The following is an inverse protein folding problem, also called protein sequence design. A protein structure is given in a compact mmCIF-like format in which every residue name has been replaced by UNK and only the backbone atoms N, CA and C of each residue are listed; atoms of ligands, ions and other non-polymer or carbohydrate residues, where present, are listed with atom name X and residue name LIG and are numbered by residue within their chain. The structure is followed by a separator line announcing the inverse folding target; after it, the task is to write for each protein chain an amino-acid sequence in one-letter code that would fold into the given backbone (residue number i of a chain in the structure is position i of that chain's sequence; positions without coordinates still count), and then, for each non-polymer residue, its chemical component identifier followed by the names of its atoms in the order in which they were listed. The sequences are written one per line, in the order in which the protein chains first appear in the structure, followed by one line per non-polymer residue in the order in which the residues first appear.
data_IF_586343638372
#
_entry.id   IF_586343638372
#
_cell.length_a   1.000
_cell.length_b   1.000
_cell.length_c   1.000
_cell.angle_alpha   90.00
_cell.angle_beta   90.00
_cell.angle_gamma   90.00
#
_symmetry.space_group_name_H-M   'P 1'
#
loop_
_entity.id
_entity.type
_entity.pdbx_description
1 polymer ?
#
# COMPACT_ATOMS: atom_id res chain seq x y z
N UNK A 1 1.95 -0.68 -22.76
CA UNK A 1 2.33 0.08 -21.95
C UNK A 1 2.23 -0.75 -20.93
N UNK A 2 3.23 -1.57 -20.62
CA UNK A 2 3.67 -2.05 -18.93
C UNK A 2 2.92 -0.80 -17.78
N UNK A 3 2.42 -1.24 -17.12
CA UNK A 3 1.86 -0.03 -15.85
C UNK A 3 2.91 -0.89 -15.29
N UNK A 4 4.26 -0.60 -15.06
CA UNK A 4 5.28 -0.80 -13.86
C UNK A 4 4.75 -0.25 -13.03
N UNK A 5 4.33 -0.59 -11.60
CA UNK A 5 4.15 0.23 -10.16
C UNK A 5 5.32 1.11 -9.83
N UNK A 6 5.10 2.43 -10.02
CA UNK A 6 5.63 3.37 -9.96
C UNK A 6 6.04 3.23 -8.39
N UNK A 7 6.83 2.78 -7.46
CA UNK A 7 7.43 2.95 -6.16
C UNK A 7 7.58 4.97 -5.54
N UNK A 8 7.84 4.83 -6.75
CA UNK A 8 7.80 6.89 -6.14
C UNK A 8 6.81 7.43 -6.39
N UNK A 9 5.38 7.37 -6.64
CA UNK A 9 4.37 7.82 -6.66
C UNK A 9 3.68 7.50 -5.12
N UNK A 10 4.57 6.34 -4.51
CA UNK A 10 3.93 6.19 -3.02
C UNK A 10 4.84 6.95 -1.94
N UNK A 11 5.89 7.38 -2.61
CA UNK A 11 6.90 8.55 -1.84
C UNK A 11 5.98 9.51 -1.30
N UNK A 12 5.25 10.06 -2.15
CA UNK A 12 4.34 11.37 -1.56
C UNK A 12 3.33 10.81 -0.92
N UNK A 13 3.25 9.57 -0.52
CA UNK A 13 2.10 9.21 0.96
C UNK A 13 2.78 8.95 1.84
N UNK A 14 3.84 9.85 2.11
CA UNK A 14 4.52 10.61 3.77
C UNK A 14 4.13 11.35 4.38
N UNK A 15 3.17 10.95 4.56
CA UNK A 15 2.59 12.19 5.60
C UNK A 15 3.01 12.21 6.88
N UNK A 16 3.51 10.92 7.63
CA UNK A 16 4.48 11.11 8.90
C UNK A 16 5.60 11.43 8.53
N UNK A 17 6.30 11.70 7.09
CA UNK A 17 7.54 12.57 7.17
C UNK A 17 7.32 14.12 6.96
N UNK A 18 6.35 14.17 6.80
CA UNK A 18 5.91 15.64 6.53
C UNK A 18 5.66 16.65 7.70
N UNK A 19 4.57 15.76 8.69
CA UNK A 19 4.52 16.21 10.17
C UNK A 19 5.73 15.76 11.10
N UNK A 20 6.17 14.64 10.83
CA UNK A 20 7.67 14.21 11.81
C UNK A 20 8.15 15.87 12.92
N UNK A 21 8.52 16.56 11.65
CA UNK A 21 9.03 17.68 11.77
C UNK A 21 8.39 19.08 12.71
N UNK A 22 7.13 18.99 12.24
CA UNK A 22 6.12 19.97 13.14
C UNK A 22 5.37 19.93 14.42
N UNK A 23 4.80 20.97 14.90
CA UNK A 23 4.14 21.03 16.28
C UNK A 23 3.12 19.74 16.14
N UNK A 24 2.83 19.54 15.02
CA UNK A 24 1.55 18.34 14.73
C UNK A 24 1.56 17.18 15.61
N UNK A 25 3.35 16.48 15.78
CA UNK A 25 3.05 15.64 16.51
C UNK A 25 2.81 15.87 18.06
N UNK A 26 3.46 16.53 18.30
CA UNK A 26 3.11 16.94 19.64
C UNK A 26 1.28 17.01 20.01
N UNK A 27 1.09 16.95 19.23
CA UNK A 27 -0.88 17.76 19.57
C UNK A 27 -1.57 17.23 19.07
N UNK A 28 -1.21 15.79 18.30
CA UNK A 28 -2.34 14.79 17.45
C UNK A 28 -2.03 13.65 18.93
N UNK A 29 -3.39 12.85 18.61
CA UNK A 29 -3.75 11.81 19.28
C UNK A 29 -2.58 10.40 19.10
N UNK A 30 -2.27 10.27 20.54
CA UNK A 30 -0.54 9.05 19.89
C UNK A 30 -0.84 8.08 18.80
N UNK A 31 -2.22 7.55 19.26
CA UNK A 31 -3.38 6.42 18.37
C UNK A 31 -3.06 6.90 17.32
N UNK A 32 -3.90 7.67 16.96
CA UNK A 32 -4.08 8.29 15.69
C UNK A 32 -2.90 8.20 14.70
N UNK A 33 -1.66 9.01 15.20
CA UNK A 33 -0.21 9.31 15.36
C UNK A 33 0.63 7.70 14.52
N UNK A 34 0.59 6.87 15.93
CA UNK A 34 0.99 5.41 15.55
C UNK A 34 0.02 5.08 14.37
N UNK A 35 -1.49 4.69 14.01
CA UNK A 35 -2.38 4.38 12.91
C UNK A 35 -1.63 4.63 11.70
N UNK A 36 -1.73 6.29 11.56
CA UNK A 36 -0.93 6.47 9.97
C UNK A 36 0.48 6.29 9.51
N UNK A 37 1.43 6.41 10.88
CA UNK A 37 2.57 5.76 10.53
C UNK A 37 2.37 4.31 10.17
N UNK A 38 1.99 3.33 11.38
CA UNK A 38 1.71 1.85 10.72
C UNK A 38 0.63 1.60 9.18
N UNK A 39 0.22 2.78 8.63
CA UNK A 39 -0.43 2.42 7.80
C UNK A 39 0.51 2.81 6.47
N UNK A 40 1.01 3.85 6.11
CA UNK A 40 1.98 4.28 5.47
C UNK A 40 3.52 3.18 5.50
N UNK A 41 3.49 2.30 6.12
CA UNK A 41 4.96 1.53 6.38
C UNK A 41 3.91 0.30 5.80
N UNK A 42 2.87 -0.13 6.32
CA UNK A 42 2.31 -1.37 5.62
C UNK A 42 2.03 -1.01 4.24
N UNK A 43 1.81 0.21 3.83
CA UNK A 43 1.87 0.63 2.10
C UNK A 43 2.88 0.19 1.53
N UNK A 44 4.08 0.97 1.87
CA UNK A 44 4.82 0.80 1.55
C UNK A 44 5.32 -0.83 1.63
N UNK A 45 5.85 -1.51 2.33
CA UNK A 45 5.60 -2.97 2.18
C UNK A 45 4.84 -3.82 1.01
N UNK A 46 3.29 -3.80 0.77
CA UNK A 46 2.39 -3.71 0.09
C UNK A 46 2.88 -3.71 -1.47
N UNK A 47 3.15 -2.32 -1.29
CA UNK A 47 4.14 -2.15 -2.66
C UNK A 47 5.28 -2.60 -3.34
N UNK A 48 6.19 -2.83 -2.30
CA UNK A 48 7.25 -3.96 -2.42
C UNK A 48 7.70 -5.20 -2.86
N UNK A 49 6.54 -5.79 -1.94
CA UNK A 49 5.80 -7.48 -2.32
C UNK A 49 5.46 -7.18 -3.77
N UNK A 50 4.13 -6.45 -4.10
CA UNK A 50 3.70 -6.44 -5.64
C UNK A 50 4.80 -6.47 -6.61
N UNK A 51 5.60 -5.41 -6.41
CA UNK A 51 6.58 -5.50 -7.38
C UNK A 51 7.40 -6.65 -7.65
N UNK A 52 7.67 -7.32 -6.79
CA UNK A 52 8.42 -8.55 -6.31
C UNK A 52 7.80 -9.56 -7.18
N UNK A 53 6.66 -9.65 -6.68
CA UNK A 53 5.59 -10.62 -7.21
C UNK A 53 5.30 -10.37 -8.94
N UNK A 54 5.20 -9.39 -9.45
CA UNK A 54 5.32 -9.00 -10.52
C UNK A 54 7.04 -9.42 -11.59
N UNK A 55 7.49 -9.37 -10.88
CA UNK A 55 9.51 -9.74 -11.16
C UNK A 55 9.16 -11.38 -11.46
N UNK A 56 8.66 -12.20 -9.86
CA UNK A 56 8.51 -13.93 -10.13
C UNK A 56 7.47 -14.14 -10.98
N UNK A 57 6.67 -13.45 -11.37
CA UNK A 57 5.87 -13.65 -12.57
C UNK A 57 6.40 -13.77 -13.95
N UNK A 58 7.43 -12.51 -14.15
CA UNK A 58 8.01 -12.51 -15.19
C UNK A 58 9.05 -13.52 -15.63
N UNK A 59 9.81 -13.67 -14.77
CA UNK A 59 11.16 -14.82 -14.15
C UNK A 59 10.04 -16.26 -14.81
N UNK A 60 8.92 -16.23 -14.40
CA UNK A 60 8.09 -18.05 -14.53
C UNK A 60 7.49 -17.55 -16.00
N UNK A 61 7.35 -16.45 -16.14
CA UNK A 61 6.73 -16.61 -17.89
C UNK A 61 8.71 -17.23 -18.83
N UNK A 62 9.50 -16.36 -18.38
CA UNK A 62 10.32 -16.69 -18.87
C UNK A 62 11.23 -16.29 -20.26
N UNK A 63 10.04 -14.89 -20.97
CA UNK A 63 10.61 -13.84 -21.87
C UNK A 63 9.94 -15.22 -23.23
N UNK A 64 9.16 -15.95 -23.16
CA UNK A 64 8.31 -16.68 -23.87
C UNK A 64 6.92 -15.81 -24.01
N UNK A 65 6.11 -16.06 -25.32
CA UNK A 65 4.91 -15.73 -25.14
C UNK A 65 4.16 -16.16 -24.40
N UNK A 66 3.33 -15.63 -23.58
CA UNK A 66 2.08 -16.22 -22.54
C UNK A 66 1.51 -17.36 -22.91
N UNK A 67 0.52 -17.49 -23.47
CA UNK A 67 0.26 -18.79 -24.30
C UNK A 67 0.98 -19.86 -24.56
N UNK A 68 2.20 -19.77 -25.28
CA UNK A 68 3.55 -21.04 -25.11
C UNK A 68 3.82 -21.10 -23.50
N UNK A 69 4.11 -20.29 -22.80
CA UNK A 69 4.45 -20.39 -21.20
C UNK A 69 3.01 -20.97 -20.65
N UNK A 70 2.13 -20.88 -21.09
CA UNK A 70 0.85 -21.40 -20.15
C UNK A 70 0.57 -22.79 -20.55
N UNK A 71 0.92 -23.01 -21.88
CA UNK A 71 0.69 -24.17 -22.40
C UNK A 71 1.52 -25.65 -21.86
N UNK A 72 3.24 -25.00 -21.61
CA UNK A 72 3.56 -25.58 -20.64
C UNK A 72 3.18 -26.13 -19.54
N UNK A 73 2.76 -27.67 -18.79
CA UNK A 73 2.25 -27.58 -17.31
C UNK A 73 3.28 -27.86 -16.59
N UNK A 74 4.66 -27.24 -16.55
CA UNK A 74 5.32 -27.40 -15.45
C UNK A 74 5.61 -25.61 -15.47
N UNK A 75 5.78 -24.99 -16.17
CA UNK A 75 5.23 -23.45 -16.21
C UNK A 75 3.89 -23.01 -15.75
N UNK A 76 2.94 -23.60 -16.18
CA UNK A 76 1.12 -23.36 -15.85
C UNK A 76 1.06 -22.99 -14.85
N UNK A 77 1.36 -24.25 -13.75
CA UNK A 77 0.78 -23.69 -12.10
C UNK A 77 1.64 -22.57 -10.90
N UNK A 78 3.27 -22.24 -11.70
CA UNK A 78 3.87 -21.28 -11.10
C UNK A 78 3.20 -20.41 -11.56
N UNK A 79 3.11 -19.41 -12.95
CA UNK A 79 2.40 -18.83 -14.08
C UNK A 79 0.74 -17.97 -12.77
N UNK A 80 0.16 -18.79 -13.01
CA UNK A 80 -1.19 -19.03 -12.11
C UNK A 80 -1.18 -19.32 -10.49
N UNK A 81 0.29 -18.71 -9.90
CA UNK A 81 0.36 -19.02 -8.52
C UNK A 81 0.77 -17.31 -8.29
N UNK A 82 1.92 -17.33 -9.34
CA UNK A 82 2.01 -15.56 -8.86
C UNK A 82 1.07 -14.72 -9.85
N UNK A 83 0.52 -14.91 -10.26
CA UNK A 83 -0.43 -14.14 -10.88
C UNK A 83 -2.22 -14.47 -9.38
N UNK A 84 -2.33 -15.23 -8.74
CA UNK A 84 -3.08 -15.01 -7.80
C UNK A 84 -2.74 -14.28 -6.39
N UNK A 85 -1.28 -14.29 -6.36
CA UNK A 85 -0.57 -13.74 -5.20
C UNK A 85 -0.58 -12.16 -5.54
N UNK A 86 -0.10 -11.53 -6.83
CA UNK A 86 -0.19 -10.28 -7.60
C UNK A 86 -2.28 -9.77 -7.22
N UNK A 87 -2.73 -10.74 -7.32
CA UNK A 87 -4.13 -9.87 -7.05
C UNK A 87 -4.23 -9.79 -5.82
N UNK A 88 -4.09 -10.80 -4.76
CA UNK A 88 -4.23 -10.40 -3.17
C UNK A 88 -3.46 -9.65 -2.61
N UNK A 89 -2.01 -9.18 -3.03
CA UNK A 89 -1.28 -7.80 -2.53
C UNK A 89 -1.83 -6.66 -3.31
N UNK A 90 -2.41 -6.83 -5.00
CA UNK A 90 -3.03 -5.58 -5.10
C UNK A 90 -4.64 -5.25 -4.41
N UNK A 91 -5.21 -6.64 -4.17
CA UNK A 91 -6.37 -6.10 -2.90
C UNK A 91 -5.80 -5.43 -1.82
N UNK A 92 -4.84 -5.91 -1.05
CA UNK A 92 -4.34 -5.63 0.20
C UNK A 92 -4.01 -4.26 0.34
N UNK A 93 -3.10 -4.33 -0.64
CA UNK A 93 -2.98 -2.15 -1.28
C UNK A 93 -3.55 -1.53 -1.28
N UNK A 94 -4.81 -1.54 -1.91
CA UNK A 94 -6.33 -1.21 -2.19
C UNK A 94 -6.90 -0.85 -0.50
N UNK A 95 -6.66 -1.89 -0.15
CA UNK A 95 -7.74 -2.00 1.48
C UNK A 95 -6.66 -0.88 2.32
N UNK A 96 -5.41 -1.26 2.30
CA UNK A 96 -4.57 -0.36 3.09
C UNK A 96 -4.49 0.97 2.77
N UNK A 97 -4.29 1.33 1.40
CA UNK A 97 -4.56 2.96 0.90
C UNK A 97 -5.98 3.34 1.26
N UNK A 98 -6.90 2.56 1.39
CA UNK A 98 -8.62 3.32 1.86
C UNK A 98 -8.49 3.57 3.10
N UNK A 99 -7.38 2.91 3.95
CA UNK A 99 -7.45 2.92 5.44
C UNK A 99 -6.73 4.36 5.88
N UNK A 100 -5.67 4.41 4.90
CA UNK A 100 -5.00 5.63 5.40
C UNK A 100 -5.09 6.79 4.74
N UNK A 101 -6.45 6.85 3.24
CA UNK A 101 -7.27 8.05 2.85
C UNK A 101 -8.00 8.25 3.73
N UNK A 102 -8.81 7.64 4.61
CA UNK A 102 -10.06 7.80 5.16
C UNK A 102 -9.69 8.41 6.21
N UNK A 103 -8.66 7.88 6.81
CA UNK A 103 -7.59 9.03 8.27
C UNK A 103 -6.91 10.02 7.92
N UNK A 104 -6.49 10.12 6.48
CA UNK A 104 -5.79 11.39 6.27
C UNK A 104 -7.19 12.27 6.04
N UNK A 105 -8.13 11.93 5.39
CA UNK A 105 -9.27 12.80 5.08
C UNK A 105 -10.08 13.45 6.22
N UNK A 106 -10.41 12.63 7.60
CA UNK A 106 -10.40 12.85 8.38
C UNK A 106 -9.82 13.94 9.21
N UNK A 107 -8.32 13.77 9.68
CA UNK A 107 -7.32 14.99 10.15
C UNK A 107 -7.61 16.10 9.38
N UNK A 108 -7.73 15.87 8.03
CA UNK A 108 -7.86 17.69 6.93
C UNK A 108 -9.43 18.21 7.28
N UNK A 109 -10.38 17.29 7.19
CA UNK A 109 -11.47 17.70 7.41
C UNK A 109 -11.63 18.80 9.20
N UNK A 110 -10.60 18.50 9.89
CA UNK A 110 -11.37 19.15 10.99
C UNK A 110 -10.64 20.57 11.52
N UNK A 111 -10.14 21.05 10.28
CA UNK A 111 -9.10 22.39 10.33
C UNK A 111 -7.93 22.24 11.61
N UNK A 112 -7.85 23.54 11.94
CA UNK A 112 -7.02 23.52 13.25
C UNK A 112 -7.42 22.84 14.35
N UNK A 113 -8.67 22.65 14.42
CA UNK A 113 -9.27 21.82 16.04
C UNK A 113 -8.86 20.81 16.25
N UNK A 114 -8.25 19.87 14.89
CA UNK A 114 -7.88 18.48 15.23
C UNK A 114 -7.00 17.77 16.04
N UNK A 115 -5.91 18.99 16.48
CA UNK A 115 -5.39 18.51 18.30
C UNK A 115 -5.87 18.22 18.94
N UNK A 116 -7.43 18.41 19.31
CA UNK A 116 -8.05 18.45 19.98
C UNK A 116 -8.76 17.53 20.42
N UNK A 117 -8.67 16.44 19.45
CA UNK A 117 -10.03 15.26 19.28
C UNK A 117 -9.80 14.27 19.69
N UNK A 118 -10.60 13.06 20.48
CA UNK A 118 -10.28 11.99 20.88
C UNK A 118 -10.35 11.27 19.65
N UNK A 119 -9.96 10.06 20.08
CA UNK A 119 -9.78 9.09 18.90
C UNK A 119 -10.90 8.75 18.29
N UNK A 120 -11.78 8.72 17.00
CA UNK A 120 -12.90 8.42 16.49
C UNK A 120 -12.78 6.93 15.94
N UNK A 121 -13.31 6.15 17.12
CA UNK A 121 -13.82 4.67 16.81
C UNK A 121 -13.98 3.63 15.73
N UNK A 122 -14.81 5.04 14.69
CA UNK A 122 -15.09 4.16 13.74
C UNK A 122 -14.21 3.99 12.56
N UNK A 123 -13.29 5.11 12.92
CA UNK A 123 -11.66 5.04 11.98
C UNK A 123 -10.28 4.19 12.12
N UNK A 124 -10.63 4.01 13.74
CA UNK A 124 -9.75 3.32 14.59
C UNK A 124 -9.99 1.99 14.54
N UNK A 125 -11.14 1.18 14.73
CA UNK A 125 -11.82 0.16 14.25
C UNK A 125 -11.57 -0.37 13.12
#
# INVERSE_FOLDING_TARGET
VERDIDVRDFDILNLSRDFETTFVVNEIDPKLWFNIVRDESEIKYATTQLALDYKDLQDAIGGEAIEAAVANPDKERKIKHEMLDILYDADLLRQRSRRFLARACWLFSKGKGFVALAPVVVIEA
#
